data_IF_104461100484
#
_entry.id   IF_104461100484
#
_cell.length_a   1.000
_cell.length_b   1.000
_cell.length_c   1.000
_cell.angle_alpha   90.00
_cell.angle_beta   90.00
_cell.angle_gamma   90.00
#
_symmetry.space_group_name_H-M   'P 1'
#
loop_
_entity.id
_entity.type
_entity.pdbx_description
1 polymer ?
#
# COMPACT_ATOMS: atom_id res chain seq x y z
N UNK A 1 1.48 -33.42 10.41
CA UNK A 1 0.78 -32.58 11.47
C UNK A 1 1.57 -31.68 11.84
N UNK A 2 1.31 -30.27 11.42
CA UNK A 2 1.22 -28.80 11.47
C UNK A 2 2.73 -28.33 11.74
N UNK A 3 3.15 -28.29 10.61
CA UNK A 3 4.37 -26.88 10.46
C UNK A 3 3.48 -25.39 10.09
N UNK A 4 3.58 -24.60 11.35
CA UNK A 4 3.31 -23.41 11.38
C UNK A 4 4.64 -22.21 11.48
N UNK A 5 5.40 -22.21 9.97
CA UNK A 5 6.31 -21.10 10.27
C UNK A 5 5.79 -19.88 9.35
N UNK A 6 5.23 -19.37 8.69
CA UNK A 6 4.78 -18.60 7.55
C UNK A 6 3.38 -17.90 7.90
N UNK A 7 2.99 -17.34 8.79
CA UNK A 7 1.88 -16.21 9.21
C UNK A 7 2.16 -15.42 10.71
N UNK A 8 3.26 -15.04 10.64
CA UNK A 8 3.56 -14.08 12.10
C UNK A 8 4.16 -12.35 11.78
N UNK A 9 4.44 -12.53 10.20
CA UNK A 9 5.36 -11.27 10.28
C UNK A 9 3.91 -10.22 9.84
N UNK A 10 2.92 -10.47 9.25
CA UNK A 10 1.55 -9.70 9.08
C UNK A 10 0.35 -10.33 9.34
N UNK A 11 0.25 -9.45 11.16
CA UNK A 11 -1.35 -9.35 11.25
C UNK A 11 -0.94 -7.78 12.83
N UNK A 12 -0.31 -7.29 11.92
CA UNK A 12 -0.94 -6.17 13.01
C UNK A 12 -1.30 -4.99 12.24
N UNK A 13 -2.02 -4.19 11.69
CA UNK A 13 -2.58 -2.56 11.22
C UNK A 13 -3.69 -2.65 11.63
N UNK A 14 -4.61 -1.69 12.02
CA UNK A 14 -5.87 -1.30 12.08
C UNK A 14 -5.57 0.26 12.67
N UNK A 15 -6.08 1.25 12.45
CA UNK A 15 -6.11 2.25 12.42
C UNK A 15 -5.06 3.35 12.81
N UNK A 16 -5.31 4.73 12.01
CA UNK A 16 -4.87 6.16 12.25
C UNK A 16 -3.68 6.45 10.85
N UNK A 17 -4.16 6.80 10.49
CA UNK A 17 -2.95 8.59 9.52
C UNK A 17 -1.98 8.84 8.65
N UNK A 18 -2.25 9.07 7.84
CA UNK A 18 -0.88 9.50 6.74
C UNK A 18 0.97 10.05 7.57
N UNK A 19 1.69 9.36 7.02
CA UNK A 19 2.74 10.09 7.22
C UNK A 19 3.95 9.96 5.79
N UNK A 20 4.39 10.51 5.27
CA UNK A 20 5.39 9.65 4.02
C UNK A 20 6.33 9.43 4.17
N UNK A 21 6.75 8.28 3.48
CA UNK A 21 8.49 7.50 3.68
C UNK A 21 9.49 8.49 3.60
N UNK A 22 10.31 7.83 4.09
CA UNK A 22 11.52 8.50 4.07
C UNK A 22 12.91 7.11 3.92
N UNK A 23 13.38 6.89 2.82
CA UNK A 23 14.18 5.67 2.47
C UNK A 23 15.52 5.52 2.42
N UNK A 24 16.20 6.17 2.63
CA UNK A 24 17.78 6.40 1.91
C UNK A 24 18.82 6.55 3.42
N UNK A 25 18.18 6.57 4.50
CA UNK A 25 19.36 7.29 5.62
C UNK A 25 19.43 6.11 6.26
N UNK A 26 18.36 4.73 6.36
CA UNK A 26 18.30 4.39 7.77
C UNK A 26 18.67 2.88 7.15
N UNK A 27 18.80 2.40 5.81
CA UNK A 27 19.28 0.85 5.66
C UNK A 27 20.76 0.95 5.88
N UNK A 28 21.48 2.10 5.62
CA UNK A 28 23.03 1.68 5.75
C UNK A 28 23.34 2.14 7.04
N UNK A 29 22.74 2.81 7.90
CA UNK A 29 23.09 2.33 9.47
C UNK A 29 22.19 1.43 10.21
N UNK A 30 21.72 0.61 10.21
CA UNK A 30 21.19 -1.03 9.84
C UNK A 30 22.35 -1.79 9.21
N UNK A 31 22.65 -1.95 8.10
CA UNK A 31 23.70 -2.40 7.72
C UNK A 31 25.19 -2.38 8.54
N UNK A 32 25.32 -1.51 9.14
CA UNK A 32 26.53 -1.02 10.33
C UNK A 32 26.48 -1.46 11.30
N UNK A 33 25.11 -1.45 11.94
CA UNK A 33 24.34 -2.35 13.07
C UNK A 33 24.54 -3.99 12.97
N UNK A 34 24.35 -4.50 12.00
CA UNK A 34 24.84 -5.98 11.73
C UNK A 34 25.77 -5.98 12.12
N UNK A 35 27.27 -5.34 11.41
CA UNK A 35 27.81 -5.15 11.47
C UNK A 35 28.91 -5.40 12.77
N UNK A 36 28.45 -4.04 13.54
CA UNK A 36 29.14 -3.99 14.61
C UNK A 36 28.72 -4.94 15.77
N UNK A 37 27.42 -5.67 15.55
CA UNK A 37 26.78 -6.97 15.75
C UNK A 37 27.51 -8.09 15.82
N UNK A 38 28.22 -8.76 14.62
CA UNK A 38 29.04 -9.19 13.96
C UNK A 38 30.39 -9.08 15.08
N UNK A 39 31.29 -8.19 15.03
CA UNK A 39 32.37 -7.94 15.25
C UNK A 39 31.95 -7.90 16.77
N UNK A 40 31.14 -7.45 17.64
CA UNK A 40 31.19 -7.93 19.01
C UNK A 40 31.01 -9.74 19.61
N UNK A 41 30.05 -10.41 19.09
CA UNK A 41 30.06 -11.21 18.85
C UNK A 41 30.91 -12.16 18.70
N UNK A 42 32.01 -11.72 17.89
CA UNK A 42 33.11 -12.49 16.97
C UNK A 42 34.65 -12.25 18.02
N UNK A 43 34.20 -11.28 18.58
CA UNK A 43 35.35 -11.00 19.99
C UNK A 43 34.65 -11.69 21.62
N UNK A 44 33.74 -12.08 21.60
CA UNK A 44 32.86 -12.07 22.80
C UNK A 44 32.73 -10.90 23.86
N UNK A 45 32.57 -10.13 23.27
CA UNK A 45 32.36 -8.87 23.91
C UNK A 45 31.02 -8.45 24.35
N UNK A 46 31.01 -8.97 25.46
CA UNK A 46 29.43 -9.20 26.18
C UNK A 46 28.75 -7.62 26.23
N UNK A 47 29.65 -6.71 27.08
CA UNK A 47 29.30 -5.42 27.22
C UNK A 47 28.36 -4.51 26.09
N UNK A 48 29.32 -4.60 24.90
CA UNK A 48 28.90 -3.78 23.58
C UNK A 48 27.53 -4.87 23.05
N UNK A 49 27.73 -5.62 22.99
CA UNK A 49 26.39 -6.71 22.67
C UNK A 49 24.65 -6.36 23.51
N UNK A 50 25.53 -6.03 25.22
CA UNK A 50 24.46 -5.70 26.31
C UNK A 50 24.27 -4.18 25.64
N UNK A 51 24.74 -3.57 25.25
CA UNK A 51 24.15 -1.87 24.63
C UNK A 51 23.79 -1.72 23.85
N UNK A 52 24.03 -2.74 23.07
CA UNK A 52 22.61 -3.12 21.49
C UNK A 52 21.32 -3.37 21.37
N UNK A 53 20.80 -3.51 22.51
CA UNK A 53 19.29 -4.40 23.22
C UNK A 53 18.83 -2.94 24.52
N UNK A 54 17.71 -2.23 24.01
CA UNK A 54 17.07 -1.79 25.30
C UNK A 54 17.22 -3.03 26.55
N UNK A 55 16.70 -1.90 27.65
CA UNK A 55 16.95 -2.40 28.75
C UNK A 55 15.36 -3.29 28.84
N UNK A 56 14.61 -3.71 28.36
CA UNK A 56 13.06 -4.02 28.26
C UNK A 56 13.16 -5.63 27.38
N UNK A 57 14.03 -5.08 26.05
CA UNK A 57 14.30 -5.81 25.42
C UNK A 57 13.63 -7.96 25.28
N UNK A 58 13.43 -8.16 24.27
CA UNK A 58 13.24 -9.66 24.46
C UNK A 58 13.73 -10.34 22.83
N UNK A 59 14.65 -11.49 23.44
CA UNK A 59 15.16 -12.08 22.63
C UNK A 59 14.08 -13.67 22.16
N UNK A 60 13.77 -14.24 21.11
CA UNK A 60 13.29 -15.47 21.03
C UNK A 60 13.85 -16.43 20.31
N UNK A 61 14.53 -17.52 20.70
CA UNK A 61 15.74 -18.04 20.13
C UNK A 61 14.91 -19.68 19.48
N UNK A 62 15.54 -20.18 18.41
CA UNK A 62 14.91 -21.13 17.15
C UNK A 62 14.37 -22.48 17.83
N UNK A 63 14.25 -22.14 19.41
CA UNK A 63 13.57 -22.41 20.20
C UNK A 63 12.10 -22.44 20.76
N UNK A 64 11.87 -21.46 20.69
CA UNK A 64 11.03 -20.66 21.18
C UNK A 64 10.46 -20.27 22.39
N UNK A 65 12.57 -20.08 22.98
CA UNK A 65 12.50 -19.61 24.23
C UNK A 65 12.12 -18.18 24.46
N UNK A 66 11.54 -17.47 25.35
CA UNK A 66 12.05 -16.04 25.53
C UNK A 66 13.04 -16.01 26.68
N UNK A 67 13.67 -14.85 26.48
CA UNK A 67 14.97 -14.68 27.08
C UNK A 67 14.66 -12.35 27.49
N UNK A 68 14.20 -11.97 28.55
CA UNK A 68 13.59 -10.96 28.95
C UNK A 68 14.48 -9.96 29.56
N UNK A 69 14.86 -8.95 28.69
CA UNK A 69 15.69 -7.50 29.60
C UNK A 69 16.91 -8.03 29.18
N UNK A 70 17.64 -6.90 29.04
CA UNK A 70 19.37 -6.73 28.03
C UNK A 70 20.30 -7.50 28.75
N UNK A 71 20.30 -7.66 30.16
CA UNK A 71 20.94 -7.96 31.42
C UNK A 71 21.17 -9.49 31.02
N UNK A 72 20.07 -10.06 31.18
CA UNK A 72 19.91 -11.56 30.76
C UNK A 72 20.20 -12.31 29.58
N UNK A 73 19.81 -10.95 28.19
CA UNK A 73 20.11 -11.72 26.55
C UNK A 73 21.79 -11.48 26.55
N UNK A 74 22.42 -10.49 27.60
CA UNK A 74 23.83 -10.74 27.95
C UNK A 74 24.44 -11.70 28.47
N UNK A 75 23.81 -12.46 29.48
CA UNK A 75 24.03 -13.17 30.38
C UNK A 75 24.40 -14.69 29.29
N UNK A 76 23.17 -14.78 28.90
CA UNK A 76 22.80 -15.68 27.72
C UNK A 76 24.09 -16.05 26.26
N UNK A 77 24.37 -14.83 26.32
CA UNK A 77 25.84 -14.93 24.62
C UNK A 77 27.15 -15.15 26.15
N UNK A 78 27.18 -14.51 27.06
CA UNK A 78 28.61 -14.83 28.05
C UNK A 78 28.38 -16.04 28.39
N UNK A 79 27.56 -16.59 28.52
CA UNK A 79 27.35 -18.73 28.54
C UNK A 79 27.78 -19.07 27.68
N UNK A 80 27.45 -18.52 25.97
CA UNK A 80 27.90 -19.18 24.77
C UNK A 80 28.84 -19.15 24.56
N UNK A 81 29.81 -17.77 24.96
CA UNK A 81 31.23 -17.48 25.02
C UNK A 81 32.29 -18.47 25.52
N UNK A 82 31.81 -18.57 27.46
CA UNK A 82 32.43 -19.93 27.80
C UNK A 82 31.92 -21.14 27.37
N UNK A 83 31.34 -21.79 26.11
CA UNK A 83 31.24 -23.16 25.81
C UNK A 83 31.53 -23.14 24.65
N UNK A 84 31.54 -22.24 23.28
CA UNK A 84 31.94 -22.36 22.45
C UNK A 84 32.61 -21.36 22.14
N UNK A 85 34.07 -21.57 20.79
CA UNK A 85 34.51 -20.83 20.19
C UNK A 85 33.72 -20.86 18.70
N UNK A 86 33.25 -19.74 18.85
CA UNK A 86 32.68 -20.00 17.20
C UNK A 86 32.30 -18.56 16.49
N UNK A 87 32.14 -18.00 15.65
CA UNK A 87 32.05 -17.04 14.84
C UNK A 87 30.58 -17.28 14.00
N UNK A 88 29.65 -16.19 14.44
CA UNK A 88 28.32 -15.58 13.29
C UNK A 88 29.15 -14.47 12.12
N UNK A 89 28.24 -15.21 11.00
CA UNK A 89 27.94 -14.78 9.53
C UNK A 89 26.94 -13.92 9.68
N UNK A 90 26.32 -12.60 9.57
CA UNK A 90 24.79 -12.16 9.36
C UNK A 90 24.76 -11.76 7.65
N UNK A 91 23.71 -11.75 7.08
CA UNK A 91 23.36 -11.48 5.72
C UNK A 91 22.19 -11.03 6.38
N UNK A 92 22.50 -9.66 6.27
CA UNK A 92 21.12 -8.58 5.87
C UNK A 92 20.52 -8.66 4.63
N UNK A 93 18.95 -8.72 4.47
CA UNK A 93 18.39 -9.25 3.48
C UNK A 93 17.28 -8.05 3.22
N UNK A 94 16.34 -7.55 4.48
CA UNK A 94 15.74 -6.52 4.39
C UNK A 94 15.83 -5.27 5.26
N UNK A 95 15.54 -4.26 5.12
CA UNK A 95 15.00 -3.39 6.49
C UNK A 95 14.42 -2.70 6.21
N UNK A 96 12.82 -2.90 6.42
CA UNK A 96 11.43 -2.59 6.46
C UNK A 96 11.00 -1.23 7.31
N UNK A 97 10.67 0.31 6.73
CA UNK A 97 10.03 0.71 8.04
C UNK A 97 8.54 0.12 8.44
N UNK A 98 8.47 0.31 9.55
CA UNK A 98 7.10 0.40 10.24
C UNK A 98 7.05 1.34 10.38
N UNK A 99 5.50 1.79 9.57
CA UNK A 99 4.75 2.79 9.54
C UNK A 99 4.18 3.17 11.27
N UNK A 100 3.89 2.05 11.63
CA UNK A 100 3.39 1.70 12.51
C UNK A 100 3.35 2.06 14.00
N UNK A 101 5.04 1.88 14.39
CA UNK A 101 5.87 1.72 15.67
C UNK A 101 6.65 2.73 16.05
N UNK A 102 7.12 3.64 14.85
CA UNK A 102 8.87 4.53 14.52
C UNK A 102 9.80 3.80 14.83
N UNK A 103 9.38 2.35 14.18
CA UNK A 103 10.51 0.94 14.82
C UNK A 103 11.36 0.64 13.14
N UNK A 104 12.36 -0.04 13.25
CA UNK A 104 12.56 -0.84 11.84
C UNK A 104 12.44 -2.21 12.03
N UNK A 105 12.37 -2.86 10.95
CA UNK A 105 12.56 -3.98 10.72
C UNK A 105 13.51 -4.36 10.12
N UNK A 106 14.71 -5.20 10.66
CA UNK A 106 15.48 -5.48 10.29
C UNK A 106 15.63 -7.09 9.82
N UNK A 107 15.51 -7.42 8.48
CA UNK A 107 16.01 -9.16 8.47
C UNK A 107 16.67 -9.89 7.89
N UNK A 108 16.94 -10.60 7.45
CA UNK A 108 18.15 -11.54 6.90
C UNK A 108 18.62 -13.17 7.53
N UNK A 109 19.39 -13.45 7.26
CA UNK A 109 20.27 -14.67 7.73
C UNK A 109 21.59 -14.95 8.41
N UNK A 110 21.94 -15.66 8.84
CA UNK A 110 22.66 -15.72 9.71
C UNK A 110 23.65 -17.24 9.54
N UNK A 111 24.48 -17.80 10.31
CA UNK A 111 25.34 -18.81 10.25
C UNK A 111 26.52 -18.19 11.59
N UNK A 112 26.49 -19.73 12.35
CA UNK A 112 27.18 -19.74 13.38
C UNK A 112 28.29 -20.95 13.47
N UNK A 113 29.77 -20.91 13.10
CA UNK A 113 30.56 -21.85 12.42
C UNK A 113 31.51 -21.76 13.85
N UNK A 114 31.87 -22.69 14.48
CA UNK A 114 32.94 -23.26 15.31
C UNK A 114 32.78 -24.35 15.95
N UNK A 115 33.56 -24.45 16.93
CA UNK A 115 33.37 -25.60 17.70
C UNK A 115 33.09 -25.39 19.49
N UNK A 116 32.96 -26.26 20.34
CA UNK A 116 32.91 -26.34 21.47
C UNK A 116 34.12 -26.28 22.35
N UNK A 117 34.45 -25.66 23.31
CA UNK A 117 36.08 -25.84 23.83
C UNK A 117 36.19 -27.03 24.78
N UNK A 118 34.92 -27.84 25.37
CA UNK A 118 35.45 -29.18 25.56
C UNK A 118 34.76 -30.04 24.60
N UNK A 119 35.73 -30.96 24.12
CA UNK A 119 35.62 -32.06 23.38
C UNK A 119 35.41 -31.64 21.83
N UNK A 120 35.96 -30.11 21.65
CA UNK A 120 36.03 -29.92 20.03
C UNK A 120 34.69 -30.33 19.04
N UNK A 121 33.65 -30.18 19.53
CA UNK A 121 32.51 -30.69 19.04
C UNK A 121 32.23 -29.92 17.95
N UNK A 122 31.95 -29.88 16.57
CA UNK A 122 32.01 -29.22 15.73
C UNK A 122 30.19 -28.26 15.67
N UNK A 123 30.30 -26.85 16.10
CA UNK A 123 28.96 -26.27 15.74
C UNK A 123 28.96 -25.65 14.75
N UNK A 124 27.82 -26.08 13.60
CA UNK A 124 27.19 -25.53 12.73
C UNK A 124 25.81 -25.43 13.01
N UNK A 125 25.49 -23.59 13.51
CA UNK A 125 23.98 -23.45 13.31
C UNK A 125 23.55 -22.36 12.09
N UNK A 126 22.50 -22.64 11.55
CA UNK A 126 21.90 -21.55 10.05
C UNK A 126 20.59 -21.35 10.62
N UNK A 127 19.94 -20.00 10.55
CA UNK A 127 18.64 -19.55 10.54
C UNK A 127 18.21 -18.13 9.96
N UNK A 128 17.59 -17.75 9.84
CA UNK A 128 16.75 -16.16 9.77
C UNK A 128 16.72 -15.48 10.76
N UNK A 129 16.69 -14.48 10.88
CA UNK A 129 16.24 -13.40 11.71
C UNK A 129 15.77 -12.30 11.55
N UNK A 130 14.62 -11.74 12.42
CA UNK A 130 14.10 -10.72 12.54
C UNK A 130 14.28 -9.97 13.55
N UNK A 131 15.06 -8.84 13.87
CA UNK A 131 14.97 -7.54 14.86
C UNK A 131 14.15 -6.23 14.44
N UNK A 132 13.37 -5.90 15.69
CA UNK A 132 12.46 -4.92 15.89
C UNK A 132 13.94 -3.67 16.16
N UNK A 133 13.82 -2.63 15.57
CA UNK A 133 14.75 -1.44 16.12
C UNK A 133 14.30 -0.20 16.79
N UNK A 134 14.62 0.54 17.72
CA UNK A 134 14.26 1.41 18.10
C UNK A 134 15.39 2.21 18.38
N UNK A 135 15.28 3.98 18.29
CA UNK A 135 16.13 4.87 18.18
C UNK A 135 16.53 5.50 19.53
N UNK A 136 17.20 4.95 20.75
CA UNK A 136 16.79 5.74 21.99
C UNK A 136 18.00 6.56 22.29
N UNK A 137 18.32 7.83 22.52
CA UNK A 137 19.33 8.76 22.53
C UNK A 137 20.38 8.90 21.48
N UNK A 138 19.40 8.58 20.32
CA UNK A 138 20.09 8.95 19.00
C UNK A 138 20.82 7.61 18.42
N UNK A 139 21.06 6.60 19.17
CA UNK A 139 21.61 5.32 18.64
C UNK A 139 20.29 4.69 18.78
N UNK A 140 20.73 3.59 17.70
CA UNK A 140 19.64 2.32 17.40
C UNK A 140 19.90 1.08 18.47
N UNK A 141 18.84 0.58 18.89
CA UNK A 141 18.91 -0.46 20.00
C UNK A 141 18.01 -1.19 19.27
N UNK A 142 18.08 -2.90 19.68
CA UNK A 142 17.44 -4.18 19.42
C UNK A 142 15.88 -3.86 20.36
N UNK A 143 15.03 -3.74 20.36
CA UNK A 143 13.14 -3.82 21.03
C UNK A 143 13.40 -5.46 21.37
N UNK A 144 13.06 -5.76 19.75
CA UNK A 144 12.65 -7.37 20.01
C UNK A 144 14.15 -8.14 18.68
N UNK A 145 14.43 -9.28 19.45
CA UNK A 145 14.98 -10.64 18.36
C UNK A 145 14.44 -11.91 18.56
N UNK A 146 14.14 -12.23 16.83
CA UNK A 146 13.63 -13.35 16.90
C UNK A 146 14.13 -14.52 16.04
N UNK A 147 14.62 -15.34 16.39
CA UNK A 147 15.39 -16.66 15.17
C UNK A 147 14.20 -16.92 15.01
N UNK A 148 14.70 -17.55 13.61
CA UNK A 148 13.99 -19.29 12.94
C UNK A 148 14.90 -20.14 12.14
N UNK A 149 14.86 -21.13 12.63
CA UNK A 149 15.73 -22.54 11.79
C UNK A 149 15.51 -21.97 10.09
N UNK A 150 16.50 -22.30 9.58
CA UNK A 150 16.30 -22.83 7.95
C UNK A 150 16.14 -24.10 7.89
N UNK A 151 15.25 -24.83 8.11
CA UNK A 151 15.93 -25.87 7.39
C UNK A 151 15.72 -26.11 6.12
N UNK A 152 16.71 -26.98 5.94
CA UNK A 152 17.63 -27.12 4.34
C UNK A 152 16.67 -26.53 3.48
N UNK A 153 17.15 -25.56 2.35
CA UNK A 153 17.03 -24.53 1.38
C UNK A 153 16.85 -25.82 0.35
N UNK A 154 15.31 -26.57 0.45
CA UNK A 154 14.83 -27.51 -0.91
C UNK A 154 15.22 -27.21 -2.29
N UNK A 155 16.39 -27.54 -2.86
CA UNK A 155 16.84 -27.40 -4.03
C UNK A 155 15.81 -26.94 -5.25
N UNK A 156 14.53 -27.82 -4.78
CA UNK A 156 13.14 -27.66 -5.79
C UNK A 156 12.98 -26.45 -5.77
N UNK A 157 12.54 -25.92 -4.88
CA UNK A 157 11.63 -24.42 -4.00
C UNK A 157 12.50 -23.63 -5.21
N UNK A 158 14.22 -23.29 -5.18
CA UNK A 158 15.03 -22.86 -5.97
C UNK A 158 14.94 -22.67 -7.55
N UNK A 159 14.98 -24.03 -7.86
CA UNK A 159 14.21 -24.16 -8.96
C UNK A 159 13.18 -23.61 -9.40
N UNK A 160 12.28 -24.05 -8.48
CA UNK A 160 10.97 -23.44 -9.28
C UNK A 160 10.69 -22.21 -9.13
N UNK A 161 11.48 -21.53 -8.12
CA UNK A 161 11.33 -19.82 -8.49
C UNK A 161 11.44 -19.24 -9.56
N UNK A 162 12.55 -20.18 -10.00
CA UNK A 162 13.50 -19.76 -11.45
C UNK A 162 12.53 -19.87 -12.37
N UNK A 163 12.49 -21.17 -12.42
CA UNK A 163 11.49 -21.62 -13.95
C UNK A 163 10.47 -20.58 -13.82
N UNK A 164 9.04 -20.48 -12.84
CA UNK A 164 8.20 -19.80 -12.66
C UNK A 164 8.76 -18.07 -13.08
N UNK A 165 9.55 -17.67 -12.61
CA UNK A 165 9.72 -16.10 -12.88
C UNK A 165 10.28 -15.54 -14.09
N UNK A 166 10.62 -16.67 -14.86
CA UNK A 166 11.39 -16.74 -16.01
C UNK A 166 10.27 -16.96 -17.19
N UNK A 167 8.90 -17.90 -16.81
CA UNK A 167 7.92 -17.86 -17.32
C UNK A 167 7.32 -16.90 -17.49
N UNK A 168 6.94 -16.64 -16.46
CA UNK A 168 5.68 -15.29 -15.92
C UNK A 168 6.42 -13.91 -16.68
N UNK A 169 7.62 -13.50 -16.75
CA UNK A 169 8.06 -12.91 -17.40
C UNK A 169 8.41 -12.39 -18.68
N UNK A 170 8.31 -13.72 -19.56
CA UNK A 170 8.32 -14.26 -20.96
C UNK A 170 6.75 -14.18 -21.29
N UNK A 171 5.66 -14.50 -20.66
CA UNK A 171 4.36 -15.24 -20.69
C UNK A 171 4.07 -13.19 -21.03
N UNK A 172 3.94 -12.53 -20.27
CA UNK A 172 3.31 -10.86 -19.85
C UNK A 172 4.22 -9.90 -21.08
N UNK A 173 5.12 -9.81 -20.25
CA UNK A 173 6.02 -8.65 -20.94
C UNK A 173 6.68 -9.21 -22.36
N UNK A 174 6.49 -10.29 -22.84
CA UNK A 174 6.92 -10.77 -24.34
C UNK A 174 5.58 -11.14 -24.59
N UNK A 175 4.85 -10.97 -24.40
CA UNK A 175 3.51 -11.78 -24.88
C UNK A 175 3.50 -13.58 -25.56
N UNK A 176 4.43 -14.02 -25.07
CA UNK A 176 4.81 -15.18 -25.05
C UNK A 176 3.76 -16.38 -25.17
N UNK A 177 2.46 -16.26 -24.88
CA UNK A 177 1.55 -16.88 -24.62
C UNK A 177 1.47 -18.89 -25.14
N UNK A 178 2.63 -19.44 -25.72
CA UNK A 178 2.22 -20.25 -26.02
C UNK A 178 3.33 -21.53 -25.13
N UNK A 179 3.92 -20.48 -24.10
CA UNK A 179 4.35 -20.69 -22.77
C UNK A 179 3.79 -21.60 -21.97
N UNK A 180 2.32 -21.26 -22.01
CA UNK A 180 1.29 -22.10 -21.41
C UNK A 180 1.18 -23.48 -22.03
N UNK A 181 1.73 -24.62 -21.63
CA UNK A 181 2.31 -25.98 -22.40
C UNK A 181 2.24 -26.47 -21.01
N UNK A 182 2.32 -27.56 -21.54
CA UNK A 182 3.02 -28.69 -20.57
C UNK A 182 4.32 -29.10 -20.19
N UNK A 183 5.11 -27.86 -20.64
CA UNK A 183 6.13 -27.88 -19.91
C UNK A 183 6.27 -26.95 -18.59
N UNK A 184 5.49 -26.14 -18.37
CA UNK A 184 5.30 -24.84 -17.95
C UNK A 184 4.13 -25.53 -16.71
N UNK A 185 3.05 -26.23 -17.28
CA UNK A 185 2.01 -25.99 -16.21
C UNK A 185 1.24 -27.35 -16.42
N UNK A 186 0.96 -27.85 -15.33
CA UNK A 186 0.02 -29.22 -15.37
C UNK A 186 -1.07 -29.22 -16.50
N UNK A 187 -1.27 -30.03 -17.44
CA UNK A 187 -2.60 -30.90 -17.59
C UNK A 187 -4.09 -30.31 -17.33
N UNK A 188 -4.13 -30.38 -15.83
CA UNK A 188 -4.98 -30.30 -15.27
C UNK A 188 -4.98 -29.11 -14.41
N UNK A 189 -4.25 -27.79 -14.50
CA UNK A 189 -4.02 -26.74 -13.99
C UNK A 189 -4.81 -25.87 -13.42
N UNK A 190 -4.95 -25.80 -12.03
CA UNK A 190 -6.34 -25.17 -11.31
C UNK A 190 -6.26 -23.73 -11.13
N UNK A 191 -6.33 -22.67 -11.88
CA UNK A 191 -6.39 -20.95 -11.49
C UNK A 191 -7.61 -20.14 -10.76
N UNK A 192 -7.56 -20.22 -9.61
CA UNK A 192 -8.68 -19.97 -8.71
C UNK A 192 -9.34 -18.14 -9.50
N UNK A 193 -10.80 -18.33 -9.81
CA UNK A 193 -11.09 -17.24 -10.37
C UNK A 193 -12.61 -17.28 -10.03
N UNK A 194 -13.29 -16.36 -9.57
CA UNK A 194 -14.72 -16.33 -9.56
C UNK A 194 -15.25 -15.71 -10.72
N UNK A 195 -16.89 -16.25 -11.02
CA UNK A 195 -17.72 -17.15 -9.97
C UNK A 195 -17.51 -18.88 -10.37
N UNK A 196 -16.45 -19.02 -11.14
CA UNK A 196 -16.12 -20.51 -10.96
C UNK A 196 -14.44 -20.48 -11.75
N UNK A 197 -14.10 -21.41 -11.16
CA UNK A 197 -12.55 -21.61 -11.22
C UNK A 197 -11.94 -22.06 -13.22
N UNK A 198 -10.86 -21.62 -13.44
CA UNK A 198 -10.08 -22.18 -15.01
C UNK A 198 -10.15 -23.60 -14.46
N UNK A 199 -10.09 -24.31 -15.36
CA UNK A 199 -9.09 -25.30 -15.30
C UNK A 199 -8.48 -25.86 -16.90
N UNK A 200 -7.24 -26.28 -16.70
CA UNK A 200 -6.39 -26.94 -17.69
C UNK A 200 -5.66 -25.62 -18.34
N UNK A 201 -5.16 -25.85 -19.24
CA UNK A 201 -4.05 -25.09 -20.05
C UNK A 201 -4.57 -24.05 -20.89
N UNK A 202 -5.23 -24.14 -21.58
CA UNK A 202 -6.27 -23.71 -22.76
C UNK A 202 -6.78 -22.63 -21.76
N UNK A 203 -7.61 -22.83 -20.77
CA UNK A 203 -8.39 -22.03 -20.41
C UNK A 203 -7.60 -20.78 -19.71
N UNK A 204 -6.89 -21.39 -18.89
CA UNK A 204 -5.62 -20.14 -18.11
C UNK A 204 -4.97 -19.34 -19.02
N UNK A 205 -4.75 -20.06 -20.54
CA UNK A 205 -4.22 -18.92 -21.52
C UNK A 205 -4.49 -18.03 -22.25
N UNK A 206 -6.17 -18.63 -22.07
CA UNK A 206 -7.46 -18.21 -22.99
C UNK A 206 -7.78 -16.27 -21.70
N UNK A 207 -7.70 -16.63 -20.21
CA UNK A 207 -7.48 -15.94 -19.78
C UNK A 207 -6.54 -14.67 -19.66
N UNK A 208 -5.65 -14.92 -19.54
CA UNK A 208 -4.67 -14.06 -19.19
C UNK A 208 -4.22 -13.40 -20.98
N UNK A 209 -4.61 -14.24 -21.99
CA UNK A 209 -4.37 -13.82 -22.90
C UNK A 209 -5.57 -12.41 -23.03
N UNK A 210 -6.63 -12.71 -22.97
CA UNK A 210 -7.94 -11.70 -22.91
C UNK A 210 -7.36 -10.75 -21.69
N UNK A 211 -6.60 -10.61 -20.80
CA UNK A 211 -6.42 -9.79 -19.60
C UNK A 211 -5.36 -8.77 -20.28
N UNK A 212 -4.64 -9.46 -20.72
CA UNK A 212 -2.77 -8.80 -21.31
C UNK A 212 -3.43 -7.61 -22.47
N UNK A 213 -4.53 -8.52 -23.23
CA UNK A 213 -4.73 -7.89 -24.80
C UNK A 213 -5.37 -6.61 -24.57
N UNK A 214 -5.96 -6.38 -23.70
CA UNK A 214 -7.00 -5.03 -22.95
C UNK A 214 -5.79 -3.74 -22.73
N UNK A 215 -4.40 -3.86 -22.73
CA UNK A 215 -3.68 -3.34 -22.15
C UNK A 215 -2.62 -2.96 -23.36
N UNK A 216 -2.07 -1.49 -23.18
CA UNK A 216 -0.82 -1.48 -23.93
C UNK A 216 0.47 -0.75 -23.15
N UNK A 217 1.47 -0.73 -23.31
CA UNK A 217 2.34 -0.37 -23.02
C UNK A 217 2.77 -1.01 -21.39
N UNK A 218 2.61 -2.85 -21.43
CA UNK A 218 2.40 -3.77 -20.28
C UNK A 218 3.59 -3.70 -19.80
N UNK A 219 4.05 -3.36 -18.44
CA UNK A 219 5.15 -3.46 -17.33
C UNK A 219 4.46 -4.45 -16.45
N UNK A 220 5.22 -5.88 -16.18
CA UNK A 220 5.00 -6.63 -15.51
C UNK A 220 6.12 -7.44 -14.53
N UNK A 221 6.22 -6.82 -13.10
CA UNK A 221 7.43 -6.89 -12.26
C UNK A 221 7.44 -7.61 -11.24
N UNK A 222 7.70 -9.10 -10.74
CA UNK A 222 7.45 -10.00 -9.70
C UNK A 222 8.72 -8.96 -8.56
N UNK A 223 8.23 -8.36 -7.65
CA UNK A 223 8.76 -7.64 -6.91
C UNK A 223 9.79 -8.79 -5.60
N UNK A 224 8.72 -9.66 -5.80
CA UNK A 224 9.40 -10.95 -4.87
C UNK A 224 8.45 -11.96 -4.45
N UNK A 225 9.34 -13.30 -4.68
CA UNK A 225 8.83 -14.55 -4.50
C UNK A 225 9.52 -15.34 -3.97
N UNK A 226 8.75 -16.13 -2.99
CA UNK A 226 9.16 -17.20 -1.60
C UNK A 226 8.56 -18.56 -1.67
N UNK A 227 8.90 -19.29 -1.44
CA UNK A 227 8.17 -20.64 -1.33
C UNK A 227 8.68 -21.54 -0.02
N UNK A 228 7.96 -22.60 -0.32
CA UNK A 228 8.06 -23.64 1.15
C UNK A 228 7.75 -25.08 0.43
N UNK A 229 8.69 -25.62 0.27
CA UNK A 229 8.35 -27.24 -0.50
C UNK A 229 7.20 -27.54 -1.60
N UNK A 230 5.98 -27.60 -1.58
CA UNK A 230 5.62 -27.20 -3.05
C UNK A 230 4.77 -25.76 -3.60
N UNK A 231 4.92 -25.16 -2.55
CA UNK A 231 4.17 -23.40 -2.43
C UNK A 231 5.33 -22.84 -2.66
N UNK A 232 4.66 -21.81 -3.97
CA UNK A 232 5.45 -20.31 -4.02
C UNK A 232 4.28 -19.55 -3.37
N UNK A 233 4.45 -18.21 -3.63
CA UNK A 233 4.12 -16.80 -2.90
C UNK A 233 4.88 -15.56 -3.70
N UNK A 234 3.67 -14.91 -4.70
CA UNK A 234 4.76 -14.04 -5.23
C UNK A 234 4.17 -12.48 -4.76
N UNK A 235 4.70 -11.25 -4.68
CA UNK A 235 4.08 -10.17 -4.76
C UNK A 235 4.46 -9.56 -6.14
N UNK A 236 4.00 -8.37 -7.08
CA UNK A 236 3.76 -8.17 -8.48
C UNK A 236 3.60 -7.22 -8.39
N UNK A 237 3.50 -5.96 -9.51
CA UNK A 237 3.39 -5.06 -9.83
C UNK A 237 2.65 -5.08 -11.59
N UNK A 238 1.84 -4.99 -11.76
CA UNK A 238 1.12 -4.65 -13.75
C UNK A 238 0.73 -3.05 -13.80
N UNK A 239 1.46 -2.51 -14.65
CA UNK A 239 1.49 -1.56 -15.42
C UNK A 239 0.59 -1.56 -16.79
N UNK A 240 -0.20 -0.77 -17.17
CA UNK A 240 -0.20 -0.76 -18.59
C UNK A 240 -1.20 0.41 -18.81
N UNK A 241 -1.48 1.04 -20.17
CA UNK A 241 -2.53 1.99 -20.67
C UNK A 241 -3.78 0.49 -21.58
N UNK A 242 -4.89 0.90 -20.81
CA UNK A 242 -5.90 0.27 -20.98
C UNK A 242 -6.77 0.68 -22.51
N UNK A 243 -6.23 0.35 -23.62
CA UNK A 243 -6.14 0.28 -25.17
C UNK A 243 -7.56 -0.63 -25.88
N UNK A 244 -7.72 -2.09 -25.15
CA UNK A 244 -8.06 -2.80 -25.69
C UNK A 244 -10.05 -2.86 -24.84
N UNK A 245 -10.46 -3.58 -25.01
CA UNK A 245 -11.79 -4.50 -23.98
C UNK A 245 -11.39 -5.19 -23.18
N UNK A 246 -11.41 -4.89 -21.75
CA UNK A 246 -11.01 -5.45 -20.88
C UNK A 246 -12.61 -5.52 -19.74
N UNK A 247 -12.68 -6.96 -20.37
CA UNK A 247 -14.19 -7.88 -20.09
C UNK A 247 -15.12 -7.15 -19.61
N UNK A 248 -15.37 -6.73 -21.41
CA UNK A 248 -16.58 -5.80 -21.37
C UNK A 248 -16.82 -4.15 -21.34
N UNK A 249 -15.35 -3.81 -20.31
CA UNK A 249 -15.28 -2.41 -20.46
C UNK A 249 -14.34 -2.38 -21.55
N UNK A 250 -14.87 -1.14 -22.49
CA UNK A 250 -14.33 -0.49 -23.35
C UNK A 250 -12.85 0.45 -22.89
N UNK A 251 -12.00 0.52 -24.32
CA UNK A 251 -10.47 1.35 -23.57
C UNK A 251 -11.20 2.19 -23.17
N UNK A 252 -10.54 2.79 -22.02
CA UNK A 252 -10.70 4.46 -21.42
C UNK A 252 -9.64 5.23 -21.96
N UNK A 253 -8.04 4.41 -22.64
CA UNK A 253 -7.32 5.51 -22.63
C UNK A 253 -6.10 5.57 -20.90
N UNK A 254 -7.17 5.14 -20.00
CA UNK A 254 -5.74 5.32 -18.78
C UNK A 254 -5.28 4.15 -18.89
N UNK A 255 -3.68 4.84 -18.23
CA UNK A 255 -3.07 4.37 -17.79
C UNK A 255 -3.33 3.56 -15.87
N UNK A 256 -3.11 2.00 -15.96
CA UNK A 256 -3.17 1.55 -14.35
C UNK A 256 -1.73 1.20 -14.19
N UNK A 257 -1.89 1.27 -13.04
CA UNK A 257 -0.80 0.72 -11.74
C UNK A 257 -1.61 -0.34 -10.78
N UNK A 258 -1.41 -1.28 -10.51
CA UNK A 258 -1.96 -1.88 -9.83
C UNK A 258 -0.89 -3.09 -9.07
N UNK A 259 -1.25 -3.41 -7.80
CA UNK A 259 0.02 -4.65 -7.26
C UNK A 259 -1.37 -5.99 -7.01
N UNK A 260 -0.77 -6.88 -6.81
CA UNK A 260 -1.31 -8.29 -6.40
C UNK A 260 -0.17 -9.04 -5.63
N UNK A 261 -0.57 -10.24 -5.33
CA UNK A 261 -0.05 -11.36 -4.85
C UNK A 261 -0.84 -12.70 -5.32
N UNK A 262 0.29 -13.50 -5.09
CA UNK A 262 -0.49 -14.95 -6.02
C UNK A 262 -0.05 -16.35 -5.46
N UNK A 263 -0.80 -16.86 -4.55
CA UNK A 263 -0.68 -18.33 -4.31
C UNK A 263 -0.50 -19.01 -5.46
N UNK A 264 0.42 -19.73 -5.38
CA UNK A 264 0.85 -20.91 -6.62
C UNK A 264 1.43 -22.49 -6.00
N UNK A 265 0.79 -23.34 -6.12
CA UNK A 265 1.09 -24.78 -5.63
C UNK A 265 2.09 -25.85 -7.36
N UNK A 266 3.14 -26.52 -6.74
CA UNK A 266 4.27 -26.84 -8.18
C UNK A 266 3.43 -28.36 -7.68
N UNK A 267 3.50 -28.58 -8.98
CA UNK A 267 3.86 -29.94 -8.93
C UNK A 267 5.26 -30.63 -8.69
N UNK A 268 5.24 -32.01 -8.18
CA UNK A 268 6.63 -32.94 -7.49
C UNK A 268 8.12 -32.85 -9.09
N UNK A 269 7.62 -32.48 -10.27
CA UNK A 269 8.30 -32.39 -11.56
C UNK A 269 8.73 -30.81 -11.57
N UNK A 270 8.23 -29.93 -10.69
CA UNK A 270 8.54 -28.68 -10.98
C UNK A 270 7.54 -27.51 -12.05
N UNK A 271 6.01 -28.25 -12.26
CA UNK A 271 5.13 -27.50 -13.10
C UNK A 271 4.08 -26.74 -12.49
N UNK A 272 3.35 -25.43 -12.76
CA UNK A 272 2.61 -24.92 -12.19
C UNK A 272 1.15 -25.67 -11.92
N UNK A 273 0.73 -25.95 -10.77
CA UNK A 273 -0.33 -26.42 -11.12
C UNK A 273 -1.52 -26.28 -10.54
N UNK A 274 -1.72 -25.07 -9.50
CA UNK A 274 -2.62 -24.16 -9.27
C UNK A 274 -2.00 -23.00 -8.96
N UNK A 275 -3.15 -21.90 -9.35
CA UNK A 275 -2.61 -20.50 -8.90
C UNK A 275 -4.14 -19.96 -8.11
N UNK A 276 -3.89 -18.64 -7.46
CA UNK A 276 -4.85 -18.61 -6.83
C UNK A 276 -4.15 -16.83 -6.98
N UNK A 277 -4.68 -15.50 -7.47
CA UNK A 277 -4.21 -14.64 -7.34
C UNK A 277 -5.62 -13.57 -6.75
N UNK A 278 -4.40 -12.22 -5.96
CA UNK A 278 -5.27 -11.79 -4.86
C UNK A 278 -4.79 -10.35 -5.46
N UNK A 279 -5.98 -9.50 -5.77
CA UNK A 279 -5.47 -8.01 -6.09
C UNK A 279 -6.37 -7.38 -5.96
N UNK A 280 -6.28 -5.61 -5.61
CA UNK A 280 -7.17 -4.79 -5.47
C UNK A 280 -8.05 -4.57 -6.92
N UNK A 281 -9.08 -5.31 -6.91
CA UNK A 281 -9.91 -4.84 -8.08
C UNK A 281 -10.35 -3.85 -7.95
N UNK A 282 -10.93 -3.10 -6.79
CA UNK A 282 -11.43 -1.87 -6.76
C UNK A 282 -10.35 -0.44 -7.12
N UNK A 283 -9.10 -0.69 -6.86
CA UNK A 283 -8.15 0.03 -7.47
C UNK A 283 -8.28 0.15 -9.18
N UNK A 284 -8.08 -0.82 -9.73
CA UNK A 284 -8.20 -1.42 -10.88
C UNK A 284 -9.58 -0.81 -11.38
N UNK A 285 -10.64 -0.51 -11.02
CA UNK A 285 -11.87 -0.22 -11.70
C UNK A 285 -12.01 1.24 -11.48
N UNK A 286 -11.30 1.62 -10.45
CA UNK A 286 -11.41 2.91 -10.23
C UNK A 286 -10.20 3.74 -11.33
N UNK A 287 -9.00 3.24 -11.25
CA UNK A 287 -8.18 4.35 -12.14
C UNK A 287 -8.44 3.25 -13.79
N UNK A 288 -9.60 2.71 -14.11
CA UNK A 288 -10.49 2.31 -15.49
C UNK A 288 -11.37 3.32 -15.30
N UNK A 289 -11.79 4.58 -14.29
CA UNK A 289 -12.68 5.16 -14.18
C UNK A 289 -14.07 4.72 -14.36
N UNK A 290 -14.45 3.20 -14.18
CA UNK A 290 -15.34 2.80 -13.76
C UNK A 290 -16.32 2.94 -12.53
N UNK A 291 -15.64 3.18 -11.65
CA UNK A 291 -16.53 3.66 -10.11
C UNK A 291 -15.20 4.94 -9.61
N UNK A 292 -15.53 5.49 -8.72
CA UNK A 292 -14.93 6.56 -8.30
C UNK A 292 -13.79 5.93 -7.02
N UNK A 293 -12.60 6.99 -7.08
CA UNK A 293 -12.01 6.39 -5.75
C UNK A 293 -12.53 6.18 -4.45
N UNK A 294 -12.42 5.34 -3.28
CA UNK A 294 -13.01 5.61 -2.38
C UNK A 294 -12.66 7.15 -1.34
N UNK A 295 -14.05 7.16 -0.93
CA UNK A 295 -13.57 8.88 0.06
C UNK A 295 -13.92 9.84 -0.59
N UNK A 296 -14.17 10.09 -1.65
CA UNK A 296 -14.76 11.15 -2.69
C UNK A 296 -15.65 12.09 -2.10
N UNK A 297 -17.15 11.20 -1.48
CA UNK A 297 -18.20 11.40 -0.97
C UNK A 297 -17.50 12.03 0.69
N UNK A 298 -16.84 11.53 0.86
CA UNK A 298 -16.48 11.95 2.61
C UNK A 298 -16.06 13.06 2.23
N UNK A 299 -14.78 13.78 0.75
CA UNK A 299 -14.35 14.81 1.06
C UNK A 299 -15.24 16.06 1.12
N UNK A 300 -16.18 15.62 -0.10
CA UNK A 300 -17.16 16.88 -0.31
C UNK A 300 -18.37 17.56 0.41
N UNK A 301 -18.42 15.80 1.58
CA UNK A 301 -19.28 15.74 2.60
C UNK A 301 -18.38 17.22 3.70
N UNK A 302 -17.26 16.77 3.94
CA UNK A 302 -16.73 17.46 4.74
C UNK A 302 -16.12 19.10 4.28
N UNK A 303 -16.49 19.14 3.35
CA UNK A 303 -16.17 20.42 2.72
C UNK A 303 -17.33 21.15 3.02
N UNK A 304 -18.51 21.05 2.98
CA UNK A 304 -19.98 20.83 3.58
C UNK A 304 -19.96 21.64 5.12
N UNK A 305 -19.35 20.89 5.72
CA UNK A 305 -19.28 20.62 7.16
C UNK A 305 -18.40 21.87 7.17
N UNK A 306 -17.54 21.92 6.92
CA UNK A 306 -16.28 23.47 7.08
C UNK A 306 -17.34 24.40 7.11
N UNK A 307 -17.69 24.31 5.29
CA UNK A 307 -18.40 25.73 4.94
C UNK A 307 -19.39 26.20 6.00
N UNK A 308 -20.01 25.36 6.79
CA UNK A 308 -21.00 25.56 7.32
C UNK A 308 -20.93 26.46 8.54
N UNK A 309 -19.69 25.86 9.03
CA UNK A 309 -18.92 26.33 10.42
C UNK A 309 -18.00 27.56 10.14
N UNK A 310 -18.15 27.88 8.46
CA UNK A 310 -17.42 29.30 8.37
C UNK A 310 -16.14 28.98 8.33
N UNK A 311 -15.50 27.94 8.02
CA UNK A 311 -14.20 27.24 8.30
C UNK A 311 -13.73 27.70 6.55
N UNK A 312 -13.74 28.74 6.01
CA UNK A 312 -13.45 28.90 4.50
C UNK A 312 -11.53 28.43 4.54
N UNK A 313 -10.80 28.79 5.78
CA UNK A 313 -9.08 28.30 5.28
C UNK A 313 -9.58 26.77 5.01
N UNK A 314 -10.43 25.44 6.00
CA UNK A 314 -10.56 24.16 5.62
C UNK A 314 -11.13 23.93 3.97
N UNK A 315 -12.38 24.80 3.63
CA UNK A 315 -12.94 24.78 2.48
C UNK A 315 -11.75 25.16 1.13
N UNK A 316 -11.32 25.90 1.40
CA UNK A 316 -10.06 26.22 0.61
C UNK A 316 -8.51 25.00 0.16
N UNK A 317 -8.40 24.60 1.15
CA UNK A 317 -7.59 23.50 1.52
C UNK A 317 -8.33 22.34 0.92
N UNK A 318 -9.13 21.65 0.70
CA UNK A 318 -9.71 20.80 0.07
C UNK A 318 -9.59 20.89 -1.31
N UNK A 319 -9.58 22.19 -2.21
CA UNK A 319 -9.23 22.69 -3.77
C UNK A 319 -7.75 22.02 -4.07
N UNK A 320 -7.70 21.47 -5.77
CA UNK A 320 -6.55 21.80 -5.98
C UNK A 320 -6.28 22.77 -6.16
N UNK A 321 -4.80 23.45 -6.49
CA UNK A 321 -4.23 24.55 -6.74
C UNK A 321 -4.64 25.15 -8.36
N UNK A 322 -5.08 24.20 -8.79
CA UNK A 322 -5.32 24.56 -10.46
C UNK A 322 -7.18 24.63 -10.32
N UNK A 323 -8.08 24.36 -9.41
CA UNK A 323 -9.42 23.96 -9.60
C UNK A 323 -9.73 24.88 -10.53
N UNK A 324 -10.85 24.50 -11.22
CA UNK A 324 -11.93 24.83 -12.41
C UNK A 324 -12.93 25.27 -11.46
N UNK A 325 -13.54 26.14 -11.36
CA UNK A 325 -14.98 26.61 -10.53
C UNK A 325 -15.65 27.49 -11.29
N UNK A 326 -16.82 27.12 -11.77
CA UNK A 326 -18.14 27.72 -12.79
C UNK A 326 -19.45 28.08 -11.85
N UNK A 327 -19.87 28.70 -11.68
CA UNK A 327 -20.96 29.12 -10.90
C UNK A 327 -22.19 28.92 -12.23
N UNK A 328 -23.35 28.49 -11.98
CA UNK A 328 -24.25 28.52 -12.39
C UNK A 328 -24.64 29.87 -13.76
N UNK A 329 -24.33 29.57 -14.85
CA UNK A 329 -24.96 30.90 -16.30
C UNK A 329 -25.87 31.60 -15.34
N UNK A 330 -25.54 33.01 -14.96
CA UNK A 330 -26.83 33.84 -14.99
C UNK A 330 -26.82 33.96 -13.59
N UNK A 331 -26.54 33.41 -12.74
CA UNK A 331 -26.32 33.87 -11.26
C UNK A 331 -25.52 34.76 -10.91
N UNK A 332 -25.30 35.84 -9.98
CA UNK A 332 -25.00 36.94 -9.58
C UNK A 332 -23.16 37.14 -10.02
N UNK A 333 -22.22 35.58 -9.60
CA UNK A 333 -21.49 35.54 -9.69
C UNK A 333 -20.93 34.26 -10.53
N UNK A 334 -21.24 34.85 -11.84
CA UNK A 334 -20.87 34.03 -13.12
C UNK A 334 -19.95 34.67 -13.62
N UNK A 335 -19.84 36.05 -13.23
CA UNK A 335 -19.89 37.29 -14.23
C UNK A 335 -18.27 37.48 -14.07
N UNK A 336 -17.26 35.96 -13.57
CA UNK A 336 -15.58 35.95 -13.49
C UNK A 336 -15.65 34.53 -13.72
N UNK A 337 -16.85 33.61 -14.12
CA UNK A 337 -16.45 32.57 -15.01
C UNK A 337 -15.24 32.31 -16.03
N UNK A 338 -14.45 31.12 -15.96
CA UNK A 338 -14.33 30.42 -14.70
C UNK A 338 -13.58 30.96 -13.67
N UNK A 339 -13.36 30.67 -12.06
CA UNK A 339 -12.51 31.31 -11.66
C UNK A 339 -11.68 29.77 -11.27
N UNK A 340 -9.69 30.19 -11.46
CA UNK A 340 -9.06 29.09 -11.75
C UNK A 340 -8.30 29.62 -10.24
N UNK A 341 -8.37 28.60 -9.72
CA UNK A 341 -7.67 28.15 -8.38
C UNK A 341 -8.05 28.67 -6.68
N UNK A 342 -7.85 28.26 -6.09
CA UNK A 342 -8.70 28.56 -4.21
C UNK A 342 -8.74 30.48 -4.10
N UNK A 343 -7.80 30.99 -4.46
CA UNK A 343 -7.70 32.42 -4.53
C UNK A 343 -8.69 33.25 -5.18
N UNK A 344 -8.71 32.80 -6.06
CA UNK A 344 -9.97 33.25 -6.84
C UNK A 344 -11.56 33.24 -6.80
N UNK A 345 -11.51 31.25 -6.57
CA UNK A 345 -12.93 30.98 -5.54
C UNK A 345 -13.23 32.34 -4.52
N UNK A 346 -11.99 32.49 -3.62
CA UNK A 346 -12.50 33.03 -1.91
C UNK A 346 -12.60 34.38 -2.75
N UNK A 347 -12.19 35.36 -3.22
CA UNK A 347 -12.57 36.90 -3.43
C UNK A 347 -13.43 36.65 -4.28
N UNK A 348 -13.73 35.81 -5.60
CA UNK A 348 -14.69 35.98 -6.80
C UNK A 348 -16.23 35.64 -6.24
N UNK A 349 -16.42 34.55 -4.87
CA UNK A 349 -17.28 33.73 -4.80
C UNK A 349 -17.78 34.27 -3.49
N UNK A 350 -16.74 33.57 -2.31
CA UNK A 350 -16.99 33.38 -1.27
C UNK A 350 -17.15 34.34 -0.12
N UNK A 351 -16.09 35.70 -0.25
CA UNK A 351 -16.13 37.21 0.24
C UNK A 351 -17.35 38.00 -0.10
N UNK A 352 -17.86 37.44 -1.80
CA UNK A 352 -18.67 38.39 -1.59
C UNK A 352 -19.97 37.43 -1.35
N UNK A 353 -20.43 36.51 -1.04
CA UNK A 353 -21.52 35.89 -0.48
C UNK A 353 -21.23 36.51 1.20
N UNK A 354 -20.36 36.71 1.76
CA UNK A 354 -20.12 37.17 3.09
C UNK A 354 -20.58 38.73 3.38
N UNK A 355 -20.34 39.18 2.10
CA UNK A 355 -20.25 40.92 2.02
C UNK A 355 -21.70 40.99 1.76
N UNK A 356 -22.54 40.60 0.62
CA UNK A 356 -23.84 40.78 0.31
C UNK A 356 -24.63 40.25 1.36
N UNK A 357 -24.50 38.85 1.59
CA UNK A 357 -25.78 38.48 2.46
C UNK A 357 -25.67 38.18 3.71
N UNK A 358 -26.49 38.92 4.49
CA UNK A 358 -26.95 38.31 6.33
C UNK A 358 -26.45 37.19 6.73
N UNK A 359 -27.47 35.69 6.31
CA UNK A 359 -26.87 34.68 6.46
C UNK A 359 -27.13 33.78 4.86
N UNK A 360 -26.34 32.92 4.71
CA UNK A 360 -26.36 31.77 3.49
C UNK A 360 -25.40 30.38 3.68
N UNK A 361 -27.18 29.90 4.33
CA UNK A 361 -27.44 27.98 4.38
C UNK A 361 -27.60 27.17 3.00
N UNK A 362 -26.74 26.11 3.43
CA UNK A 362 -26.60 25.03 2.29
C UNK A 362 -27.59 23.99 3.43
N UNK A 363 -28.78 23.63 2.73
CA UNK A 363 -29.52 22.73 3.67
C UNK A 363 -30.12 21.60 2.46
N UNK A 364 -30.65 20.42 3.30
CA UNK A 364 -31.02 19.61 2.48
C UNK A 364 -30.01 18.95 1.29
N UNK A 365 -29.32 18.46 1.82
CA UNK A 365 -27.90 18.06 1.31
C UNK A 365 -27.81 16.75 1.39
N UNK A 366 -27.74 16.31 -0.23
CA UNK A 366 -27.67 14.58 -0.28
C UNK A 366 -26.61 14.60 -1.44
N UNK A 367 -25.98 13.75 -1.07
CA UNK A 367 -24.42 13.36 -2.18
C UNK A 367 -24.98 11.78 -2.68
N UNK A 368 -24.63 11.78 -3.78
CA UNK A 368 -24.34 10.95 -4.99
C UNK A 368 -23.24 10.44 -5.49
N UNK A 369 -22.45 9.40 -5.29
CA UNK A 369 -21.37 8.54 -5.81
C UNK A 369 -21.64 8.88 -7.25
N UNK A 370 -20.64 9.02 -8.16
CA UNK A 370 -20.67 8.74 -9.35
C UNK A 370 -19.32 8.36 -9.82
N UNK A 371 -19.57 7.55 -11.30
CA UNK A 371 -18.21 7.02 -11.59
C UNK A 371 -17.53 8.43 -12.55
N UNK A 372 -16.06 7.87 -12.26
CA UNK A 372 -15.10 8.86 -12.62
C UNK A 372 -14.86 10.06 -11.80
N UNK A 373 -14.49 9.77 -10.66
CA UNK A 373 -14.03 10.77 -9.68
C UNK A 373 -15.00 11.92 -9.61
N UNK A 374 -17.06 11.90 -9.66
CA UNK A 374 -17.71 12.71 -9.31
C UNK A 374 -18.67 12.46 -8.39
N UNK A 375 -19.14 13.32 -7.32
CA UNK A 375 -20.09 13.66 -6.72
C UNK A 375 -21.26 14.47 -7.05
N UNK A 376 -21.97 13.94 -7.30
CA UNK A 376 -23.60 14.83 -7.38
C UNK A 376 -23.86 15.42 -5.56
N UNK A 377 -23.87 16.32 -5.63
CA UNK A 377 -24.69 17.04 -4.06
C UNK A 377 -26.00 18.18 -4.71
N UNK A 378 -27.33 17.16 -4.37
CA UNK A 378 -28.35 18.30 -4.33
C UNK A 378 -28.71 18.39 -3.12
N UNK A 379 -29.02 19.92 -3.13
CA UNK A 379 -29.41 20.97 -1.99
C UNK A 379 -29.93 21.97 -2.03
N UNK A 380 -30.45 23.20 -1.19
CA UNK A 380 -31.26 23.85 -1.34
C UNK A 380 -30.29 25.19 -0.21
N UNK A 381 -30.40 26.60 -1.62
CA UNK A 381 -29.74 27.56 -0.88
C UNK A 381 -30.44 28.64 -0.01
N UNK A 382 -30.91 28.88 1.04
CA UNK A 382 -31.49 29.47 2.38
C UNK A 382 -30.37 30.84 2.46
N UNK A 383 -31.09 31.85 2.30
CA UNK A 383 -29.48 33.01 2.40
C UNK A 383 -31.02 34.24 2.21
N UNK A 384 -30.44 35.59 3.19
CA UNK A 384 -31.06 36.71 3.31
C UNK A 384 -30.58 38.09 2.46
N UNK A 385 -30.44 38.59 1.71
CA UNK A 385 -29.85 39.71 1.06
C UNK A 385 -29.92 40.78 2.10
N UNK A 386 -28.65 41.50 2.39
CA UNK A 386 -28.53 42.72 3.28
C UNK A 386 -28.92 44.17 2.89
N UNK A 387 -29.37 43.77 1.72
CA UNK A 387 -29.32 45.44 1.16
C UNK A 387 -30.55 45.36 0.99
N UNK A 388 -31.19 44.43 -0.01
CA UNK A 388 -33.04 43.94 -0.22
C UNK A 388 -33.77 43.91 1.12
N UNK A 389 -33.10 42.90 1.77
CA UNK A 389 -34.10 42.17 2.74
C UNK A 389 -34.72 41.28 2.40
N UNK A 390 -34.29 40.60 1.01
CA UNK A 390 -35.37 39.50 0.56
C UNK A 390 -34.42 38.19 0.64
N UNK A 391 -35.67 37.40 0.60
CA UNK A 391 -34.49 35.84 1.17
C UNK A 391 -34.91 35.00 -0.21
N UNK A 392 -34.08 34.23 -0.12
CA UNK A 392 -34.12 33.20 -0.99
C UNK A 392 -34.15 31.88 -0.85
N UNK A 393 -34.92 30.90 -1.24
CA UNK A 393 -34.92 29.27 -0.77
C UNK A 393 -34.62 28.38 -2.63
N UNK A 394 -33.63 28.71 -2.96
CA UNK A 394 -33.23 28.02 -4.53
C UNK A 394 -33.28 26.12 -4.63
N UNK A 395 -33.38 25.66 -5.24
CA UNK A 395 -33.26 24.49 -5.55
C UNK A 395 -31.77 24.47 -6.43
N UNK A 396 -30.68 23.76 -5.81
CA UNK A 396 -29.45 23.65 -6.05
C UNK A 396 -29.29 22.53 -6.11
N UNK A 397 -28.21 21.80 -7.59
CA UNK A 397 -27.58 20.86 -7.35
C UNK A 397 -25.74 21.74 -7.69
N UNK A 398 -24.69 20.78 -7.26
CA UNK A 398 -23.42 20.98 -7.27
C UNK A 398 -22.98 19.61 -7.89
N UNK A 399 -21.96 19.93 -9.05
CA UNK A 399 -21.00 19.15 -9.53
C UNK A 399 -19.90 18.85 -9.00
N UNK A 400 -18.90 18.40 -8.40
CA UNK A 400 -17.47 18.49 -8.04
C UNK A 400 -17.32 16.98 -8.66
N UNK A 401 -15.77 17.37 -9.27
CA UNK A 401 -14.88 16.12 -9.87
C UNK A 401 -13.43 16.77 -8.68
N UNK A 402 -13.17 15.10 -8.55
CA UNK A 402 -11.76 15.27 -7.62
C UNK A 402 -11.02 14.61 -8.55
N UNK A 403 -9.22 14.51 -7.81
CA UNK A 403 -8.23 13.53 -8.41
C UNK A 403 -7.74 13.80 -7.26
N UNK A 404 -7.00 12.64 -6.71
CA UNK A 404 -5.74 12.25 -5.69
C UNK A 404 -6.17 13.20 -4.50
N UNK A 405 -7.55 13.05 -4.12
CA UNK A 405 -8.15 13.39 -2.76
C UNK A 405 -8.29 14.82 -2.70
N UNK A 406 -8.23 15.58 -3.68
CA UNK A 406 -8.51 17.28 -4.01
C UNK A 406 -9.76 17.64 -4.93
N UNK A 407 -10.32 18.71 -4.64
CA UNK A 407 -11.60 18.70 -5.95
C UNK A 407 -10.57 19.67 -6.72
N UNK A 408 -10.56 19.41 -8.34
CA UNK A 408 -10.41 19.86 -9.07
C UNK A 408 -11.12 20.46 -10.21
N UNK A 409 -12.56 20.45 -10.31
CA UNK A 409 -13.42 21.24 -10.38
C UNK A 409 -14.57 21.12 -10.11
N UNK A 410 -15.62 22.25 -10.14
CA UNK A 410 -17.26 22.47 -9.85
C UNK A 410 -17.62 23.71 -10.67
N UNK A 411 -18.91 22.75 -10.94
CA UNK A 411 -20.17 22.87 -11.87
C UNK A 411 -21.54 23.67 -10.96
N UNK A 412 -22.09 24.89 -10.46
CA UNK A 412 -22.74 25.15 -10.13
C UNK A 412 -23.88 25.09 -11.11
N UNK A 413 -25.41 24.20 -10.49
CA UNK A 413 -26.69 24.32 -11.51
C UNK A 413 -27.91 24.81 -10.06
N UNK A 414 -28.50 26.34 -10.50
CA UNK A 414 -29.37 26.50 -9.17
C UNK A 414 -30.67 27.26 -9.78
N UNK A 415 -31.55 27.96 -9.14
CA UNK A 415 -32.31 29.03 -9.83
C UNK A 415 -32.32 29.96 -10.36
N UNK A 416 -31.46 30.80 -10.82
CA UNK A 416 -30.51 31.75 -11.30
C UNK A 416 -31.59 33.24 -11.49
N UNK A 417 -32.98 32.62 -11.75
CA UNK A 417 -33.88 34.11 -11.63
C UNK A 417 -34.32 34.57 -10.48
N UNK A 418 -34.65 33.57 -9.35
CA UNK A 418 -35.05 33.79 -7.86
C UNK A 418 -33.78 34.81 -7.25
N UNK A 419 -32.30 34.51 -7.64
CA UNK A 419 -31.33 34.69 -7.02
C UNK A 419 -30.97 36.09 -7.93
N UNK A 420 -31.11 36.49 -8.74
CA UNK A 420 -31.18 37.64 -10.04
C UNK A 420 -32.22 38.62 -9.13
N UNK A 421 -33.39 38.20 -8.84
CA UNK A 421 -34.71 38.76 -8.17
C UNK A 421 -34.57 39.38 -6.75
N UNK A 422 -33.28 38.49 -5.89
CA UNK A 422 -32.89 39.27 -4.89
C UNK A 422 -32.05 40.01 -4.68
N UNK A 423 -31.19 40.09 -5.55
CA UNK A 423 -30.37 41.17 -5.22
C UNK A 423 -30.85 42.86 -6.46
N UNK A 424 -31.76 42.52 -6.88
CA UNK A 424 -32.42 43.97 -7.37
C UNK A 424 -33.75 44.32 -6.44
#
# INVERSE_FOLDING_TARGET
MKNLLFPIILLFAANFGNLQAQSATDEHDMQAFARNFMNAYNQGDVETIRKMYLDDAVRIDQEGREIKGADNIAAYFAGQFLKNNATVFIRQLSVEWSDREYTWVAGGTYEVNGKTHVYDIPIHVTGAYANAMIKEDGQWKIAKSMLFPLEHADPRVAANIKMYTEAWDRIINEGRFELFNDEHFTEDVVMHAEPENIVGIEGMAGYYKALVSAFSDVEFTINNIFGEGDQLVKHWTFKGTHTGDFFGIAATGNTVEISGSTIVSMSPDGRIAEERDFMDNMSLLSQLGVVSAPGNVAVVDGLYQSFAKGDVPAVLAAMDAGIVWNEAEGFPYADQNPYIGPEAVLNGVFARIGAEWEYWNLTDIQLHDMSGNMVLATLRYKAKHKVTGKEIDLQTAHLWTLKDGKIVRFQQFTDTKQAAEAVK
#
